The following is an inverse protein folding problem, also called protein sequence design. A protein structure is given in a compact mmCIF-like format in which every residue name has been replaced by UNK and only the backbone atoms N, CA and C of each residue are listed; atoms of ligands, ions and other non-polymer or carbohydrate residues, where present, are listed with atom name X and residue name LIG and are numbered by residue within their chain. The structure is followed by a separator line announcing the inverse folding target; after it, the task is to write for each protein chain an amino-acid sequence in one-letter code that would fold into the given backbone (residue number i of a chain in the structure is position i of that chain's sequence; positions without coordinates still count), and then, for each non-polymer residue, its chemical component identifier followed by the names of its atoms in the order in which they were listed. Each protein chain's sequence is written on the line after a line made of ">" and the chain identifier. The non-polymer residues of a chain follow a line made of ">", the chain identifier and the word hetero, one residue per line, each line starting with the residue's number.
data_IF_476934140865
#
_entry.id   IF_476934140865
#
_cell.length_a   1.000
_cell.length_b   1.000
_cell.length_c   1.000
_cell.angle_alpha   90.00
_cell.angle_beta   90.00
_cell.angle_gamma   90.00
#
_symmetry.space_group_name_H-M   'P 1'
#
loop_
_entity.id
_entity.type
_entity.pdbx_description
1 polymer ?
#
# COMPACT_ATOMS: atom_id res chain seq x y z
N UNK A 1 -12.24 -40.13 -39.32
CA UNK A 1 -12.96 -38.94 -38.55
C UNK A 1 -12.61 -39.24 -37.62
N UNK A 2 -12.16 -40.13 -37.09
CA UNK A 2 -11.79 -40.02 -35.41
C UNK A 2 -10.38 -39.71 -35.05
N UNK A 3 -9.30 -39.51 -36.13
CA UNK A 3 -8.31 -38.82 -35.80
C UNK A 3 -8.42 -37.21 -35.81
N UNK A 4 -9.56 -36.70 -36.52
CA UNK A 4 -10.08 -35.15 -36.02
C UNK A 4 -10.40 -34.99 -34.85
N UNK A 5 -11.24 -35.90 -34.28
CA UNK A 5 -11.36 -35.87 -32.84
C UNK A 5 -10.67 -35.56 -31.70
N UNK A 6 -9.73 -36.31 -31.81
CA UNK A 6 -8.32 -36.46 -30.78
C UNK A 6 -7.93 -34.39 -31.09
N UNK A 7 -8.19 -34.62 -32.26
CA UNK A 7 -6.70 -32.89 -32.51
C UNK A 7 -7.78 -31.99 -32.05
N UNK A 8 -9.20 -32.34 -31.95
CA UNK A 8 -10.08 -31.37 -30.95
C UNK A 8 -10.15 -31.55 -29.65
N UNK A 9 -10.13 -32.80 -29.39
CA UNK A 9 -9.63 -32.61 -27.57
C UNK A 9 -8.29 -31.97 -27.01
N UNK A 10 -7.09 -31.75 -27.81
CA UNK A 10 -6.20 -31.09 -27.58
C UNK A 10 -5.95 -29.69 -27.54
N UNK A 11 -7.10 -29.22 -28.05
CA UNK A 11 -7.03 -27.64 -27.92
C UNK A 11 -7.64 -26.94 -26.51
N UNK A 12 -8.38 -28.21 -25.48
CA UNK A 12 -8.82 -27.00 -24.55
C UNK A 12 -7.77 -27.57 -23.37
N UNK A 13 -6.66 -26.86 -23.55
CA UNK A 13 -5.30 -26.52 -22.68
C UNK A 13 -5.92 -25.26 -21.66
N UNK A 14 -6.30 -25.88 -20.01
CA UNK A 14 -7.02 -24.76 -19.44
C UNK A 14 -5.94 -23.53 -19.08
N UNK A 15 -5.92 -22.15 -19.61
CA UNK A 15 -5.30 -21.33 -19.31
C UNK A 15 -5.03 -21.32 -17.95
N UNK A 16 -4.18 -21.68 -16.88
CA UNK A 16 -3.90 -21.43 -15.64
C UNK A 16 -3.64 -19.89 -15.33
N UNK A 17 -4.75 -18.71 -15.43
CA UNK A 17 -4.81 -17.69 -14.77
C UNK A 17 -4.00 -17.71 -13.50
N UNK A 18 -2.88 -17.32 -13.41
CA UNK A 18 -1.86 -17.17 -12.16
C UNK A 18 -2.81 -15.94 -11.99
N UNK A 19 -3.60 -16.13 -11.39
CA UNK A 19 -4.59 -14.45 -10.10
C UNK A 19 -3.27 -14.45 -9.05
N UNK A 20 -2.42 -13.26 -9.49
CA UNK A 20 -1.61 -12.96 -8.03
C UNK A 20 -2.50 -12.31 -7.40
N UNK A 21 -3.00 -13.31 -6.01
CA UNK A 21 -4.14 -12.77 -4.61
C UNK A 21 -3.12 -11.56 -4.37
N UNK A 22 -3.40 -10.26 -4.32
CA UNK A 22 -2.62 -9.23 -3.05
C UNK A 22 -3.33 -9.12 -1.43
N UNK A 23 -2.42 -9.00 -0.90
CA UNK A 23 -1.75 -9.16 0.58
C UNK A 23 -2.77 -7.27 1.13
N UNK A 24 -2.97 -7.59 2.20
CA UNK A 24 -3.60 -6.48 2.90
C UNK A 24 -3.18 -6.34 4.26
N UNK A 25 -2.04 -5.20 4.04
CA UNK A 25 -1.50 -4.59 5.56
C UNK A 25 -2.41 -3.22 6.47
N UNK A 26 -2.22 -3.49 7.77
CA UNK A 26 -3.03 -2.04 8.26
C UNK A 26 -2.00 -1.53 9.31
N UNK A 27 -1.58 -0.31 8.91
CA UNK A 27 -0.49 0.19 9.47
C UNK A 27 -0.98 1.61 10.39
N UNK A 28 -0.98 1.09 11.28
CA UNK A 28 -1.01 2.96 12.73
C UNK A 28 0.34 3.84 12.64
N UNK A 29 -0.53 5.14 12.08
CA UNK A 29 0.44 5.88 11.66
C UNK A 29 0.30 7.17 12.26
N UNK A 30 0.48 8.08 12.65
CA UNK A 30 0.82 9.62 13.30
C UNK A 30 0.19 10.73 12.89
N UNK A 31 -0.48 10.13 11.35
CA UNK A 31 -1.83 11.34 10.64
C UNK A 31 -2.42 12.32 11.92
N UNK A 32 -2.79 13.37 11.35
CA UNK A 32 -3.58 14.51 12.05
C UNK A 32 -4.60 14.53 11.47
N UNK A 33 -4.34 15.28 9.99
CA UNK A 33 -5.68 15.69 9.69
C UNK A 33 -5.93 15.15 8.14
N UNK A 34 -6.93 15.95 7.72
CA UNK A 34 -7.53 15.72 6.12
C UNK A 34 -6.13 16.07 5.34
N UNK A 35 -4.98 16.54 5.51
CA UNK A 35 -3.90 17.20 4.49
C UNK A 35 -2.87 16.19 5.13
N UNK A 36 -3.18 15.59 6.18
CA UNK A 36 -1.86 14.35 6.06
C UNK A 36 -2.49 13.33 5.37
N UNK A 37 -3.77 13.13 5.49
CA UNK A 37 -4.80 11.91 4.56
C UNK A 37 -4.39 12.03 3.31
N UNK A 38 -4.10 12.76 2.93
CA UNK A 38 -4.19 13.41 1.27
C UNK A 38 -2.73 13.14 0.85
N UNK A 39 -1.87 13.51 2.00
CA UNK A 39 -0.58 12.83 1.40
C UNK A 39 -0.31 12.08 1.74
N UNK A 40 -0.25 11.11 2.64
CA UNK A 40 -0.23 9.29 2.39
C UNK A 40 -0.63 8.72 1.58
N UNK A 41 -2.47 8.97 1.25
CA UNK A 41 -2.59 8.65 0.05
C UNK A 41 -2.06 8.69 -1.00
N UNK A 42 -1.56 9.81 -1.50
CA UNK A 42 -1.18 10.32 -2.90
C UNK A 42 0.52 9.37 -2.71
N UNK A 43 1.13 9.63 -1.59
CA UNK A 43 2.88 9.36 -1.68
C UNK A 43 2.55 7.74 -1.76
N UNK A 44 1.36 7.39 -0.84
CA UNK A 44 1.71 5.66 -0.82
C UNK A 44 1.21 4.56 -2.04
N UNK A 45 0.39 5.84 -3.03
CA UNK A 45 -0.32 4.97 -4.15
C UNK A 45 0.93 5.13 -5.02
N UNK A 46 1.68 6.02 -4.93
CA UNK A 46 3.06 5.42 -5.77
C UNK A 46 4.28 4.39 -5.89
N UNK A 47 3.92 3.62 -4.56
CA UNK A 47 4.90 3.12 -4.14
C UNK A 47 5.25 1.88 -4.44
N UNK A 48 5.93 1.46 -5.15
CA UNK A 48 6.19 -0.12 -6.07
C UNK A 48 5.21 -0.91 -5.43
N UNK A 49 4.52 -1.65 -6.22
CA UNK A 49 3.61 -2.47 -5.87
C UNK A 49 2.20 -2.39 -4.66
N UNK A 50 2.13 -1.14 -4.50
CA UNK A 50 1.01 -0.73 -3.95
C UNK A 50 -0.50 -0.73 -4.91
N UNK A 51 -1.73 -1.51 -4.90
CA UNK A 51 -2.50 -1.01 -5.21
C UNK A 51 -3.84 0.04 -4.82
N UNK A 52 -3.96 0.11 -3.57
CA UNK A 52 -4.84 1.08 -3.23
C UNK A 52 -4.16 1.60 -1.46
N UNK A 53 -3.95 2.57 -1.03
CA UNK A 53 -3.84 3.08 0.32
C UNK A 53 -4.85 3.97 0.61
N UNK A 54 -5.31 3.84 1.84
CA UNK A 54 -6.60 3.98 2.21
C UNK A 54 -6.07 4.82 3.73
N UNK A 55 -6.42 5.72 3.89
CA UNK A 55 -6.45 6.39 6.01
C UNK A 55 -7.85 6.93 5.93
N UNK A 56 -7.87 6.12 7.28
CA UNK A 56 -9.08 6.11 8.28
C UNK A 56 -8.14 6.90 9.33
N UNK A 57 -8.75 8.73 9.64
CA UNK A 57 -8.21 9.42 9.99
C UNK A 57 -8.80 9.11 11.66
N UNK A 58 -9.80 8.84 12.02
CA UNK A 58 -10.64 8.12 13.38
C UNK A 58 -9.88 7.52 14.07
N UNK A 59 -9.06 6.44 13.47
CA UNK A 59 -8.21 5.25 13.91
C UNK A 59 -7.07 5.62 13.85
N UNK A 60 -6.83 6.64 12.65
CA UNK A 60 -4.96 6.34 12.31
C UNK A 60 -4.50 5.36 11.51
N UNK A 61 -5.58 4.49 10.90
CA UNK A 61 -5.23 3.26 10.32
C UNK A 61 -4.92 3.41 8.83
N UNK A 62 -3.95 2.99 8.05
CA UNK A 62 -3.40 3.60 6.83
C UNK A 62 -3.61 1.86 6.60
N UNK A 63 -4.80 1.73 5.56
CA UNK A 63 -5.07 0.35 4.84
C UNK A 63 -4.66 -0.24 3.63
N UNK A 64 -3.72 -0.80 3.60
CA UNK A 64 -2.58 -0.96 2.04
C UNK A 64 -3.13 -2.41 1.46
N UNK A 65 -3.36 -2.31 0.44
CA UNK A 65 -4.00 -3.50 -0.37
C UNK A 65 -2.46 -3.17 -1.40
N UNK A 66 -1.69 -4.74 -1.59
CA UNK A 66 -0.80 -4.55 -2.03
C UNK A 66 0.26 -5.57 -2.60
N UNK A 67 0.61 -6.20 -4.00
CA UNK A 67 1.15 -7.22 -4.63
C UNK A 67 2.39 -7.97 -3.77
N UNK A 68 2.36 -8.75 -3.05
CA UNK A 68 3.53 -9.16 -2.09
C UNK A 68 4.65 -9.99 -2.87
N UNK A 69 4.44 -9.72 -4.40
CA UNK A 69 5.49 -10.13 -5.24
C UNK A 69 6.83 -9.13 -5.48
N UNK A 70 6.47 -7.90 -5.25
CA UNK A 70 6.42 -6.54 -5.56
C UNK A 70 7.13 -5.99 -4.65
N UNK A 71 6.48 -6.04 -3.13
CA UNK A 71 6.65 -5.25 -1.49
C UNK A 71 6.57 -6.44 -0.39
N UNK A 72 6.81 -5.55 0.61
CA UNK A 72 6.09 -6.13 1.79
C UNK A 72 5.97 -5.35 2.45
N UNK A 73 5.61 -5.66 3.89
CA UNK A 73 5.41 -5.14 5.20
C UNK A 73 6.38 -4.10 5.61
N UNK A 74 7.44 -4.78 5.53
CA UNK A 74 8.58 -3.89 6.10
C UNK A 74 8.98 -3.02 5.22
N UNK A 75 8.40 -2.89 3.83
CA UNK A 75 9.00 -1.76 2.60
C UNK A 75 7.86 -0.42 2.98
N UNK A 76 6.97 -1.44 3.10
CA UNK A 76 5.64 0.26 3.67
C UNK A 76 5.86 0.81 4.30
N UNK A 77 6.27 0.01 5.63
CA UNK A 77 6.33 0.82 6.64
C UNK A 77 7.43 2.03 6.54
N UNK A 78 8.69 1.42 6.00
CA UNK A 78 9.98 2.46 5.50
C UNK A 78 8.96 3.62 4.76
N UNK A 79 8.48 2.94 3.73
CA UNK A 79 8.45 3.81 2.66
C UNK A 79 7.35 4.83 2.96
N UNK A 80 6.13 4.79 3.98
CA UNK A 80 5.38 5.55 5.19
C UNK A 80 6.31 6.65 5.91
N UNK A 81 7.33 6.00 6.56
CA UNK A 81 8.25 6.90 7.54
C UNK A 81 9.10 8.17 6.82
N UNK A 82 9.43 7.53 5.19
CA UNK A 82 9.98 9.13 4.35
C UNK A 82 8.71 9.94 4.33
N UNK A 83 7.77 9.25 4.27
CA UNK A 83 6.19 10.54 3.83
C UNK A 83 6.60 11.83 5.14
N UNK A 84 7.05 11.17 6.19
CA UNK A 84 7.09 12.01 7.29
C UNK A 84 6.53 11.92 8.30
N UNK A 85 5.68 10.49 8.35
CA UNK A 85 4.94 10.07 9.49
C UNK A 85 5.21 8.65 10.09
N UNK A 86 5.06 8.26 11.67
CA UNK A 86 5.54 7.00 11.96
C UNK A 86 4.71 5.87 11.51
N UNK A 87 5.29 4.79 11.54
CA UNK A 87 4.61 3.48 10.61
C UNK A 87 4.54 2.02 11.76
N UNK A 88 3.54 2.09 12.42
CA UNK A 88 3.90 1.48 13.56
C UNK A 88 4.85 1.77 14.78
N UNK A 89 5.67 0.49 15.43
CA UNK A 89 6.69 1.31 15.86
C UNK A 89 7.73 1.77 15.47
N UNK A 90 8.15 1.88 13.81
CA UNK A 90 8.96 2.61 13.33
C UNK A 90 8.75 4.02 13.18
N UNK A 91 9.56 4.74 13.85
CA UNK A 91 9.71 6.16 13.60
C UNK A 91 9.64 7.03 12.30
N UNK A 92 8.78 8.17 11.85
CA UNK A 92 9.14 9.05 10.92
C UNK A 92 10.52 9.60 10.44
N UNK A 93 11.06 9.36 9.52
CA UNK A 93 12.17 10.15 8.91
C UNK A 93 12.40 11.63 9.29
N UNK A 94 13.02 12.14 10.01
CA UNK A 94 13.36 13.59 10.81
C UNK A 94 13.29 13.90 9.70
N UNK A 95 13.80 14.37 8.60
CA UNK A 95 13.82 15.02 7.52
C UNK A 95 11.99 15.43 6.92
N UNK A 96 11.83 14.39 6.54
CA UNK A 96 10.94 14.27 6.19
C UNK A 96 9.68 14.93 6.87
N UNK A 97 9.91 14.44 8.31
CA UNK A 97 8.89 15.39 8.83
C UNK A 97 8.92 16.10 9.37
N UNK A 98 10.27 17.16 9.21
CA UNK A 98 10.73 18.76 9.41
C UNK A 98 10.03 19.40 8.31
N UNK A 99 9.58 18.56 6.94
CA UNK A 99 9.14 18.88 5.81
C UNK A 99 7.71 19.23 5.81
N UNK A 100 6.90 18.50 6.88
CA UNK A 100 5.38 18.56 7.02
C UNK A 100 4.78 20.04 7.25
N UNK A 101 3.16 20.19 6.52
CA UNK A 101 3.08 21.04 6.98
C UNK A 101 2.55 21.42 8.40
N UNK A 102 3.01 22.53 9.54
CA UNK A 102 2.54 22.20 10.68
C UNK A 102 1.32 21.84 11.12
N UNK A 103 0.12 21.56 10.58
CA UNK A 103 -1.11 20.60 10.42
C UNK A 103 -1.10 19.20 10.81
N UNK A 104 0.58 18.96 10.15
CA UNK A 104 0.80 17.38 9.68
C UNK A 104 1.82 16.87 10.64
N UNK A 105 2.41 17.70 11.32
CA UNK A 105 2.92 17.42 12.44
C UNK A 105 2.31 17.41 14.20
N UNK A 106 2.72 16.65 15.06
CA UNK A 106 2.48 16.24 16.29
C UNK A 106 2.03 17.38 17.10
N UNK A 107 1.29 17.18 17.88
CA UNK A 107 0.70 18.69 18.35
C UNK A 107 0.36 19.77 17.66
N UNK A 108 0.80 19.89 15.92
CA UNK A 108 0.10 21.06 15.61
C UNK A 108 -1.27 21.60 15.38
N UNK A 109 -1.88 21.13 15.97
CA UNK A 109 -3.87 21.17 16.03
C UNK A 109 -3.56 21.77 17.50
N UNK A 110 -2.96 22.25 18.56
CA UNK A 110 -3.36 22.91 20.03
C UNK A 110 -3.48 24.51 19.46
#
# INVERSE_FOLDING_TARGET
>A
MKKLFYLLLMLTFPLAVNAQENDTITIHTSAQCGACKKKIEHDMAYVKGVKLAVLNLETKNLIIVYNPEKTNPEKLRLALTKTGYDADSVIADPKAYEELLQCCKKGGHD
#
